data_IF_310143334079
#
_entry.id   IF_310143334079
#
_cell.length_a   1.000
_cell.length_b   1.000
_cell.length_c   1.000
_cell.angle_alpha   90.00
_cell.angle_beta   90.00
_cell.angle_gamma   90.00
#
_symmetry.space_group_name_H-M   'P 1'
#
loop_
_entity.id
_entity.type
_entity.pdbx_description
1 polymer ?
#
# COMPACT_ATOMS: atom_id res chain seq x y z
N UNK A 1 -9.42 15.49 -13.36
CA UNK A 1 -9.34 13.85 -12.48
C UNK A 1 -8.04 13.88 -12.04
N UNK A 2 -7.48 13.93 -10.78
CA UNK A 2 -6.41 13.46 -10.08
C UNK A 2 -5.52 12.58 -10.56
N UNK A 3 -4.34 13.25 -11.44
CA UNK A 3 -3.15 12.10 -11.95
C UNK A 3 -3.08 11.27 -10.67
N UNK A 4 -2.70 9.61 -10.85
CA UNK A 4 -2.56 8.91 -10.10
C UNK A 4 -0.60 9.40 -10.17
N UNK A 5 -0.21 9.21 -8.74
CA UNK A 5 1.59 9.36 -9.33
C UNK A 5 2.01 7.44 -9.90
N UNK A 6 3.17 7.81 -10.52
CA UNK A 6 3.94 6.96 -11.06
C UNK A 6 4.34 6.08 -9.88
N UNK A 7 4.25 4.48 -10.25
CA UNK A 7 4.66 3.40 -10.02
C UNK A 7 6.16 3.10 -9.87
N UNK A 8 5.99 3.18 -11.42
CA UNK A 8 7.47 3.10 -11.87
C UNK A 8 8.97 4.16 -11.65
N UNK A 9 8.34 5.28 -10.50
CA UNK A 9 9.20 5.97 -10.28
C UNK A 9 9.51 5.07 -8.81
N UNK A 10 8.96 4.62 -8.24
CA UNK A 10 9.06 4.24 -6.80
C UNK A 10 10.12 3.98 -6.43
N UNK A 11 10.91 3.78 -5.18
CA UNK A 11 12.37 3.10 -4.89
C UNK A 11 11.83 1.97 -4.80
N UNK A 12 13.31 0.95 -5.30
CA UNK A 12 12.83 -0.41 -5.29
C UNK A 12 13.07 -1.11 -3.65
N UNK A 13 13.66 -0.68 -3.12
CA UNK A 13 14.47 -0.85 -1.97
C UNK A 13 13.24 -0.41 -0.63
N UNK A 14 13.34 0.96 -0.76
CA UNK A 14 12.34 1.78 0.57
C UNK A 14 11.33 2.80 -0.49
N UNK A 15 10.53 2.35 -0.84
CA UNK A 15 9.73 3.44 -1.38
C UNK A 15 8.39 4.41 -0.19
N UNK A 16 8.83 4.17 0.78
CA UNK A 16 7.95 4.45 1.73
C UNK A 16 8.51 5.87 2.59
N UNK A 17 7.82 6.65 2.59
CA UNK A 17 7.43 7.69 3.43
C UNK A 17 6.77 7.91 4.63
N UNK A 18 7.44 7.04 5.68
CA UNK A 18 6.58 7.06 7.06
C UNK A 18 7.24 8.17 7.88
N UNK A 19 6.47 8.49 8.67
CA UNK A 19 6.68 9.79 9.32
C UNK A 19 5.85 9.35 10.68
N UNK A 20 7.48 9.58 12.10
CA UNK A 20 7.83 9.11 13.23
C UNK A 20 6.09 8.58 13.53
N UNK A 21 5.00 9.75 13.42
CA UNK A 21 3.60 9.23 13.66
C UNK A 21 3.28 7.90 13.30
N UNK A 22 3.88 7.03 13.67
CA UNK A 22 3.14 5.60 12.90
C UNK A 22 2.16 4.59 13.49
N UNK A 23 1.42 6.52 14.83
CA UNK A 23 0.30 5.77 15.96
C UNK A 23 -0.97 5.55 15.04
N UNK A 24 -1.11 5.84 13.71
CA UNK A 24 -2.71 6.02 13.30
C UNK A 24 -2.63 4.89 12.12
N UNK A 25 -1.82 3.76 11.47
CA UNK A 25 -1.79 2.89 10.21
C UNK A 25 -2.13 2.02 10.47
N UNK A 26 -2.66 1.67 12.19
CA UNK A 26 -3.05 0.45 12.50
C UNK A 26 -4.14 0.59 13.00
N UNK A 27 -5.91 0.42 12.57
CA UNK A 27 -7.02 -0.04 13.32
C UNK A 27 -7.33 -1.37 13.50
N UNK A 28 -6.08 -2.12 13.33
CA UNK A 28 -6.05 -4.23 13.72
C UNK A 28 -4.88 -3.82 14.39
N UNK A 29 -4.93 -4.17 15.97
CA UNK A 29 -4.06 -4.94 16.87
C UNK A 29 -2.58 -5.29 16.12
N UNK A 30 -2.82 -6.23 15.31
CA UNK A 30 -1.47 -7.01 15.20
C UNK A 30 -0.68 -6.45 13.53
N UNK A 31 -1.59 -5.64 12.84
CA UNK A 31 -0.77 -4.74 11.67
C UNK A 31 -0.18 -3.63 12.07
N UNK A 32 1.31 -3.88 11.56
CA UNK A 32 2.63 -3.07 11.64
C UNK A 32 3.08 -2.17 10.62
N UNK A 33 3.82 -1.58 10.39
CA UNK A 33 5.12 -1.36 9.36
C UNK A 33 5.58 -2.44 8.66
N UNK A 34 6.09 -3.15 9.90
CA UNK A 34 6.44 -4.21 8.92
C UNK A 34 5.91 -5.62 7.97
N UNK A 35 4.54 -5.74 8.40
CA UNK A 35 3.45 -5.52 7.35
C UNK A 35 3.16 -4.85 5.85
N UNK A 36 3.73 -3.72 6.20
CA UNK A 36 3.77 -3.08 5.05
C UNK A 36 4.62 -2.99 4.08
N UNK A 37 6.06 -3.71 4.79
CA UNK A 37 7.08 -3.48 3.77
C UNK A 37 7.35 -5.38 3.61
N UNK A 38 6.51 -6.09 3.90
CA UNK A 38 6.25 -8.04 3.81
C UNK A 38 5.64 -7.62 2.60
N UNK A 39 4.10 -6.43 2.38
CA UNK A 39 3.40 -6.44 1.14
C UNK A 39 4.40 -6.14 0.28
N UNK A 40 5.49 -4.89 0.31
CA UNK A 40 6.33 -4.84 -1.02
C UNK A 40 7.12 -5.79 -1.55
N UNK A 41 7.80 -6.69 -0.33
CA UNK A 41 8.55 -7.71 -0.49
C UNK A 41 7.78 -8.78 -1.43
N UNK A 42 6.30 -8.89 -1.14
CA UNK A 42 5.40 -10.04 -1.52
C UNK A 42 5.25 -9.95 -2.70
N UNK A 43 6.24 -9.18 -4.53
CA UNK A 43 5.16 -8.97 -5.76
C UNK A 43 4.02 -8.18 -5.44
N UNK A 44 3.34 -7.05 -5.39
CA UNK A 44 2.16 -6.72 -4.60
C UNK A 44 1.72 -6.15 -6.17
N UNK A 45 0.37 -6.24 -6.61
CA UNK A 45 -0.11 -5.83 -7.57
C UNK A 45 -1.01 -4.38 -6.91
N UNK A 46 -1.26 -3.30 -7.86
CA UNK A 46 -1.81 -2.17 -7.93
C UNK A 46 -3.05 -1.69 -8.50
N UNK A 47 -3.94 -1.30 -7.56
CA UNK A 47 -5.51 -0.97 -8.08
C UNK A 47 -5.45 0.25 -7.81
N UNK A 48 -6.10 1.06 -9.01
CA UNK A 48 -6.69 2.37 -8.27
C UNK A 48 -7.42 2.43 -7.65
N UNK A 49 -7.23 3.68 -6.64
CA UNK A 49 -7.94 4.08 -5.67
C UNK A 49 -8.62 5.21 -5.62
N UNK A 50 -9.61 5.65 -4.16
CA UNK A 50 -10.52 6.19 -4.35
C UNK A 50 -9.13 7.68 -3.50
N UNK A 51 -9.23 8.93 -3.27
CA UNK A 51 -8.48 9.86 -2.77
C UNK A 51 -8.67 9.80 -1.39
N UNK A 52 -8.08 9.76 -0.42
CA UNK A 52 -6.55 10.19 -0.60
C UNK A 52 -5.77 9.86 -1.27
N UNK A 53 -6.01 8.24 -1.15
CA UNK A 53 -5.08 7.18 -1.94
C UNK A 53 -5.17 6.99 -3.48
N UNK A 54 -4.39 7.37 -3.78
CA UNK A 54 -3.87 6.95 -5.53
C UNK A 54 -3.82 5.57 -5.78
N UNK A 55 -3.22 4.36 -5.21
CA UNK A 55 -3.09 3.33 -5.84
C UNK A 55 -3.57 2.17 -4.33
N UNK A 56 -4.24 1.28 -4.34
CA UNK A 56 -3.95 0.08 -3.65
C UNK A 56 -2.91 -0.78 -3.81
N UNK A 57 -2.08 -1.08 -3.09
CA UNK A 57 -0.35 -1.85 -3.29
C UNK A 57 -1.79 -3.01 -2.67
N UNK A 58 -1.73 -4.51 -3.15
CA UNK A 58 -2.38 -5.64 -2.56
C UNK A 58 -1.48 -6.94 -2.78
N UNK A 59 -1.26 -7.77 -1.99
CA UNK A 59 -0.58 -8.92 -1.98
C UNK A 59 -0.84 -10.02 -0.92
N UNK A 60 -0.40 -11.21 -1.10
CA UNK A 60 -1.25 -12.07 -0.25
C UNK A 60 0.53 -12.44 1.04
N UNK A 61 0.12 -12.17 2.46
CA UNK A 61 0.98 -11.94 2.73
C UNK A 61 0.60 -13.37 4.13
N UNK A 62 1.30 -14.69 4.52
CA UNK A 62 0.99 -15.11 5.02
C UNK A 62 -0.58 -16.13 5.28
N UNK A 63 -0.52 -16.22 4.14
CA UNK A 63 -2.20 -16.68 3.65
C UNK A 63 -3.42 -15.38 3.30
N UNK A 64 -2.68 -14.48 4.23
CA UNK A 64 -3.87 -13.03 3.97
C UNK A 64 -3.60 -12.32 2.91
N UNK A 65 -4.41 -11.62 2.16
CA UNK A 65 -4.48 -10.94 1.26
C UNK A 65 -4.62 -9.52 2.14
N UNK A 66 -3.08 -9.38 2.09
CA UNK A 66 -3.67 -7.21 2.74
C UNK A 66 -3.69 -6.63 1.42
N UNK A 67 -3.89 -5.75 2.05
CA UNK A 67 -3.89 -4.43 1.18
C UNK A 67 -3.76 -3.09 1.97
N UNK A 68 -3.30 -1.88 1.51
CA UNK A 68 -2.29 -0.74 1.63
C UNK A 68 -2.66 0.59 0.83
N UNK A 69 -3.43 0.89 1.15
CA UNK A 69 -3.80 2.54 0.66
C UNK A 69 -2.36 3.38 0.49
N UNK A 70 -1.77 3.48 -0.47
CA UNK A 70 -1.25 4.79 -1.47
C UNK A 70 -1.32 5.67 -1.07
N UNK A 71 -0.63 7.00 -0.84
CA UNK A 71 -0.47 8.41 -1.30
C UNK A 71 0.46 8.93 -1.80
N UNK A 72 0.14 10.02 -2.59
CA UNK A 72 1.66 10.76 -2.70
C UNK A 72 2.42 11.66 -1.84
N UNK A 73 3.97 11.75 -1.93
CA UNK A 73 4.31 12.64 -1.11
C UNK A 73 3.88 13.63 -0.47
N UNK A 74 4.41 14.07 0.50
CA UNK A 74 4.37 15.64 0.74
C UNK A 74 5.43 16.22 0.22
N UNK A 75 6.46 15.84 -0.02
CA UNK A 75 7.74 16.52 -0.75
C UNK A 75 7.29 16.32 -1.86
N UNK A 76 6.77 16.20 -2.53
CA UNK A 76 6.84 15.78 -4.04
C UNK A 76 7.78 15.01 -4.89
N UNK A 77 8.72 14.22 -3.78
CA UNK A 77 9.43 13.13 -4.13
C UNK A 77 8.72 11.98 -5.15
N UNK A 78 9.24 11.77 -6.54
CA UNK A 78 8.51 10.70 -7.48
C UNK A 78 8.89 9.07 -6.72
N UNK A 79 10.26 9.59 -5.98
CA UNK A 79 10.56 7.93 -5.56
C UNK A 79 9.87 7.24 -4.09
N UNK A 80 9.30 8.21 -3.57
CA UNK A 80 8.53 8.17 -2.68
C UNK A 80 7.35 7.88 -2.33
N UNK A 81 6.54 7.29 -1.75
CA UNK A 81 5.00 7.44 -1.27
C UNK A 81 4.54 7.49 0.25
N UNK A 82 3.36 7.91 0.13
CA UNK A 82 3.11 7.41 1.95
C UNK A 82 1.79 6.38 2.07
N UNK A 83 2.18 5.70 2.73
CA UNK A 83 0.94 4.09 3.08
C UNK A 83 -0.03 5.09 4.42
N UNK A 84 -1.15 5.58 3.77
CA UNK A 84 -2.11 5.12 4.77
C UNK A 84 -2.43 4.50 5.73
N UNK A 85 -2.13 3.31 5.68
CA UNK A 85 -2.59 1.94 6.37
C UNK A 85 -2.30 1.04 6.20
N UNK A 86 -2.28 0.08 6.35
CA UNK A 86 -2.49 -1.80 6.72
C UNK A 86 -3.56 -2.54 6.66
N UNK A 87 -4.22 -2.84 6.08
CA UNK A 87 -5.63 -3.80 6.46
C UNK A 87 -5.78 -5.03 5.73
N UNK A 88 -6.92 -5.63 6.26
CA UNK A 88 -6.89 -7.09 5.38
C UNK A 88 -7.67 -6.72 4.60
N UNK A 89 -7.83 -7.13 3.02
CA UNK A 89 -8.65 -6.86 1.79
C UNK A 89 -9.65 -7.41 2.46
N UNK A 90 -11.09 -6.53 1.77
CA UNK A 90 -12.39 -7.35 1.41
C UNK A 90 -12.29 -8.70 0.43
N UNK A 91 -13.30 -9.39 1.19
CA UNK A 91 -13.20 -10.84 0.36
C UNK A 91 -13.68 -10.85 -1.43
N UNK A 92 -14.21 -9.42 -1.76
CA UNK A 92 -14.27 -9.33 -3.09
C UNK A 92 -12.99 -8.55 -3.60
N UNK A 93 -12.16 -7.89 -2.96
CA UNK A 93 -10.73 -7.33 -3.76
C UNK A 93 -9.87 -8.36 -3.08
N UNK A 94 -9.64 -9.53 -2.73
CA UNK A 94 -9.30 -10.57 -2.06
C UNK A 94 -9.27 -11.62 -3.25
N UNK A 95 -10.58 -11.96 -4.23
CA UNK A 95 -11.14 -12.88 -4.86
C UNK A 95 -10.76 -12.10 -6.26
N UNK A 96 -10.84 -10.60 -6.39
CA UNK A 96 -10.33 -9.96 -7.66
C UNK A 96 -8.73 -10.31 -8.04
N UNK A 97 -7.61 -9.86 -6.26
CA UNK A 97 -6.26 -10.03 -6.28
C UNK A 97 -5.78 -11.31 -7.06
N UNK A 98 -6.67 -12.52 -6.54
CA UNK A 98 -6.41 -13.89 -6.53
C UNK A 98 -6.40 -14.56 -7.99
N UNK A 99 -7.63 -13.65 -8.62
CA UNK A 99 -7.89 -14.11 -10.44
C UNK A 99 -6.90 -13.41 -11.02
N UNK A 100 -6.37 -12.44 -10.90
CA UNK A 100 -5.66 -11.18 -11.76
C UNK A 100 -4.01 -11.79 -11.85
N UNK A 101 -3.55 -13.06 -10.22
CA UNK A 101 -2.45 -13.06 -10.59
C UNK A 101 -2.56 -14.31 -11.15
#
# INVERSE_FOLDING_TARGET
MAELFDLDLLDGDDPFEIDVQAAHLFKHPRLGIADIHEVWASDPMFYPAKLPAHWLMVAEVHGQVLMVPLAPTRDANPAKCRPIGCYQASNHLADQYRRDR
#
